data_IF_276736327189
#
_entry.id   IF_276736327189
#
_cell.length_a   1.000
_cell.length_b   1.000
_cell.length_c   1.000
_cell.angle_alpha   90.00
_cell.angle_beta   90.00
_cell.angle_gamma   90.00
#
_symmetry.space_group_name_H-M   'P 1'
#
loop_
_entity.id
_entity.type
_entity.pdbx_description
1 polymer ?
#
# COMPACT_ATOMS: atom_id res chain seq x y z
N UNK A 1 45.34 -40.35 7.54
CA UNK A 1 44.32 -39.73 8.25
C UNK A 1 42.72 -40.42 7.68
N UNK A 2 42.25 -40.31 8.46
CA UNK A 2 41.89 -40.61 9.87
C UNK A 2 40.89 -41.79 10.30
N UNK A 3 40.65 -42.51 11.25
CA UNK A 3 39.98 -43.53 11.96
C UNK A 3 39.20 -43.13 13.01
N UNK A 4 37.79 -43.10 12.77
CA UNK A 4 36.49 -42.63 13.03
C UNK A 4 36.05 -43.97 14.21
N UNK A 5 36.50 -43.75 15.30
CA UNK A 5 36.08 -44.80 16.66
C UNK A 5 34.52 -44.73 16.61
N UNK A 6 34.17 -46.15 16.97
CA UNK A 6 32.39 -46.15 17.38
C UNK A 6 33.25 -45.80 19.10
N UNK A 7 32.02 -45.34 20.12
CA UNK A 7 31.73 -45.62 21.49
C UNK A 7 30.46 -45.80 21.69
N UNK A 8 30.10 -46.59 22.93
CA UNK A 8 28.83 -47.03 23.38
C UNK A 8 28.23 -46.67 23.95
N UNK A 9 26.96 -46.33 24.20
CA UNK A 9 25.67 -46.66 25.00
C UNK A 9 26.11 -47.15 26.32
N UNK A 10 25.62 -46.87 27.74
CA UNK A 10 25.71 -47.38 28.61
C UNK A 10 24.48 -46.62 29.42
N UNK A 11 23.49 -47.31 29.98
CA UNK A 11 22.63 -47.16 31.04
C UNK A 11 22.70 -47.64 32.41
N UNK A 12 22.63 -46.70 33.51
CA UNK A 12 22.02 -47.20 34.84
C UNK A 12 21.23 -46.55 35.79
N UNK A 13 20.14 -47.36 36.20
CA UNK A 13 18.98 -46.76 37.16
C UNK A 13 19.84 -47.27 38.40
N UNK A 14 19.59 -46.51 39.48
CA UNK A 14 19.32 -46.95 40.68
C UNK A 14 18.59 -46.35 41.32
N UNK A 15 17.61 -46.53 42.54
CA UNK A 15 16.20 -46.53 43.48
C UNK A 15 16.86 -46.38 45.24
N UNK A 16 16.41 -44.99 45.14
CA UNK A 16 16.14 -45.65 46.81
C UNK A 16 16.39 -45.13 48.23
N UNK A 17 15.11 -44.12 48.76
CA UNK A 17 15.64 -43.77 50.38
C UNK A 17 14.92 -42.77 50.71
N UNK A 18 14.44 -43.05 52.24
CA UNK A 18 13.20 -42.52 53.05
C UNK A 18 13.86 -41.08 54.10
N UNK A 19 12.47 -40.32 53.94
CA UNK A 19 12.87 -39.29 55.06
C UNK A 19 12.77 -39.44 56.41
N UNK A 20 12.73 -38.25 57.14
CA UNK A 20 11.84 -37.77 57.89
C UNK A 20 11.62 -36.42 58.46
N UNK A 21 10.22 -35.87 58.93
CA UNK A 21 9.77 -36.09 60.26
C UNK A 21 8.65 -35.06 60.19
N UNK A 22 7.34 -35.00 60.79
CA UNK A 22 6.88 -33.78 60.45
C UNK A 22 7.22 -33.53 62.55
N UNK A 23 6.22 -32.36 62.84
CA UNK A 23 5.47 -32.03 63.82
C UNK A 23 4.09 -31.77 63.73
N UNK A 24 3.27 -32.16 64.76
CA UNK A 24 1.82 -31.83 65.11
C UNK A 24 1.30 -31.66 65.84
N UNK A 25 -0.27 -31.36 66.41
CA UNK A 25 -1.01 -29.99 66.33
C UNK A 25 -1.60 -29.60 68.04
N UNK A 26 -2.20 -28.57 67.99
CA UNK A 26 -3.19 -28.11 69.34
C UNK A 26 -3.64 -26.99 68.99
N UNK A 27 -5.02 -26.22 69.01
CA UNK A 27 -6.24 -26.62 69.23
C UNK A 27 -6.90 -25.75 69.56
N UNK A 28 -8.54 -25.93 69.11
CA UNK A 28 -9.68 -26.11 69.43
C UNK A 28 -10.18 -24.31 69.57
N UNK A 29 -11.34 -23.83 68.71
CA UNK A 29 -12.22 -23.14 69.05
C UNK A 29 -13.00 -22.77 67.67
N UNK A 30 -14.70 -23.93 67.81
CA UNK A 30 -16.05 -23.28 66.81
C UNK A 30 -16.70 -21.97 67.57
N UNK A 31 -18.05 -21.64 66.76
CA UNK A 31 -18.09 -20.97 65.59
C UNK A 31 -18.99 -19.41 65.62
N UNK A 32 -18.70 -18.92 64.77
CA UNK A 32 -20.22 -18.19 64.13
C UNK A 32 -19.66 -17.40 62.66
N UNK A 33 -20.99 -17.72 62.06
CA UNK A 33 -21.58 -16.98 61.14
C UNK A 33 -20.55 -16.26 59.98
N UNK A 34 -20.26 -16.36 58.95
CA UNK A 34 -21.19 -15.86 57.23
C UNK A 34 -21.06 -16.50 56.65
N UNK A 35 -22.37 -16.44 55.90
CA UNK A 35 -23.09 -16.72 54.54
C UNK A 35 -22.24 -16.95 53.62
N UNK A 36 -22.52 -18.21 52.31
CA UNK A 36 -21.46 -18.28 51.34
C UNK A 36 -21.52 -17.21 49.58
N UNK A 37 -20.22 -16.92 49.76
CA UNK A 37 -19.97 -16.19 48.18
C UNK A 37 -20.38 -17.33 47.45
N UNK A 38 -21.06 -16.83 46.19
CA UNK A 38 -21.54 -16.64 45.30
C UNK A 38 -19.91 -17.34 44.12
N UNK A 39 -20.07 -18.06 43.27
CA UNK A 39 -18.79 -18.57 42.48
C UNK A 39 -19.17 -17.65 41.16
N UNK A 40 -18.57 -16.62 40.69
CA UNK A 40 -18.33 -15.82 40.19
C UNK A 40 -17.92 -16.56 39.11
N UNK A 41 -18.52 -16.62 37.65
CA UNK A 41 -18.32 -17.00 36.27
C UNK A 41 -17.65 -15.96 35.69
N UNK A 42 -16.63 -16.00 34.83
CA UNK A 42 -16.20 -15.20 34.17
C UNK A 42 -17.07 -14.78 33.08
N UNK A 43 -16.96 -12.93 33.53
CA UNK A 43 -17.86 -12.14 32.66
C UNK A 43 -16.77 -12.15 31.53
N UNK A 44 -17.58 -12.74 30.52
CA UNK A 44 -16.56 -12.32 28.62
C UNK A 44 -16.64 -10.31 29.08
N UNK A 45 -15.42 -10.54 28.92
CA UNK A 45 -15.70 -8.46 28.77
C UNK A 45 -15.88 -7.98 27.35
N UNK A 46 -17.36 -7.33 27.22
CA UNK A 46 -17.47 -7.15 25.71
C UNK A 46 -16.57 -6.14 25.41
N UNK A 47 -15.37 -6.54 24.87
CA UNK A 47 -15.09 -4.85 24.00
C UNK A 47 -15.76 -4.08 23.38
N UNK A 48 -16.46 -3.34 23.99
CA UNK A 48 -16.93 -2.24 23.72
C UNK A 48 -16.34 -1.91 22.60
N UNK A 49 -17.05 -2.17 20.59
CA UNK A 49 -16.02 -1.62 19.74
C UNK A 49 -16.24 -0.24 19.60
N UNK A 50 -15.86 0.90 19.94
CA UNK A 50 -15.88 2.27 19.19
C UNK A 50 -15.89 2.62 17.88
N UNK A 51 -17.36 2.55 18.16
CA UNK A 51 -17.49 2.99 16.02
C UNK A 51 -17.22 4.23 16.08
N UNK A 52 -15.93 4.44 16.15
CA UNK A 52 -15.23 5.38 15.27
C UNK A 52 -15.92 6.37 13.65
N UNK A 53 -16.75 7.03 13.73
CA UNK A 53 -17.28 7.82 12.80
C UNK A 53 -16.05 7.57 11.67
N UNK A 54 -16.19 6.84 10.44
CA UNK A 54 -15.52 6.58 9.30
C UNK A 54 -15.00 7.91 8.82
N UNK A 55 -14.11 7.64 8.34
CA UNK A 55 -13.43 9.14 7.88
C UNK A 55 -13.77 8.78 6.15
N UNK A 56 -14.38 9.96 5.07
CA UNK A 56 -14.39 9.97 4.24
C UNK A 56 -13.10 10.86 3.68
N UNK A 57 -12.15 10.92 2.87
CA UNK A 57 -11.38 11.42 1.97
C UNK A 57 -11.80 12.49 0.88
N UNK A 58 -12.68 12.21 0.54
CA UNK A 58 -13.38 13.19 -0.60
C UNK A 58 -14.68 13.86 -0.13
N UNK A 59 -15.16 14.55 -1.28
CA UNK A 59 -16.21 15.52 -0.84
C UNK A 59 -17.40 14.65 -2.59
N UNK A 60 -18.25 15.19 -2.51
CA UNK A 60 -19.11 14.79 -4.07
C UNK A 60 -19.00 15.29 -5.02
N UNK A 61 -18.28 16.70 -4.58
CA UNK A 61 -17.76 17.86 -5.80
C UNK A 61 -16.21 17.22 -6.58
N UNK A 62 -15.46 16.56 -5.86
CA UNK A 62 -14.16 16.39 -6.30
C UNK A 62 -13.99 15.54 -7.56
N UNK A 63 -13.44 16.16 -8.26
CA UNK A 63 -12.72 14.79 -9.91
C UNK A 63 -12.07 14.16 -9.10
N UNK A 64 -12.73 13.00 -8.91
CA UNK A 64 -12.45 11.81 -8.58
C UNK A 64 -11.65 10.89 -10.08
N UNK A 65 -10.47 10.17 -9.35
CA UNK A 65 -9.92 9.01 -10.63
C UNK A 65 -9.41 7.80 -9.87
N UNK A 66 -9.90 6.24 -10.08
CA UNK A 66 -10.04 5.30 -9.19
C UNK A 66 -8.98 4.76 -9.93
N UNK A 67 -8.17 4.05 -9.76
CA UNK A 67 -6.95 3.22 -10.75
C UNK A 67 -7.03 1.76 -9.81
N UNK A 68 -7.31 1.02 -11.01
CA UNK A 68 -7.48 -0.32 -10.65
C UNK A 68 -8.88 -1.09 -9.55
N UNK A 69 -9.92 -0.66 -10.28
CA UNK A 69 -11.12 -0.96 -8.81
C UNK A 69 -11.88 -1.81 -9.24
N UNK A 70 -10.75 -2.80 -9.59
CA UNK A 70 -11.32 -4.04 -9.68
C UNK A 70 -12.74 -5.37 -10.06
N UNK A 71 -13.74 -4.92 -9.15
CA UNK A 71 -15.05 -5.33 -9.45
C UNK A 71 -16.03 -4.26 -9.71
N UNK A 72 -15.56 -3.31 -9.32
CA UNK A 72 -16.13 -1.72 -9.81
C UNK A 72 -16.97 -1.37 -8.44
N UNK A 73 -17.00 -2.00 -7.66
CA UNK A 73 -17.93 -2.19 -6.35
C UNK A 73 -18.26 -1.01 -5.53
N UNK A 74 -16.20 -0.19 -5.59
CA UNK A 74 -16.28 0.76 -4.70
C UNK A 74 -16.57 2.15 -5.38
N UNK A 75 -16.56 1.93 -6.87
CA UNK A 75 -16.97 3.58 -7.91
C UNK A 75 -18.27 3.56 -7.59
N UNK A 76 -19.28 1.89 -7.59
CA UNK A 76 -20.42 2.29 -7.15
C UNK A 76 -20.97 2.90 -6.01
N UNK A 77 -20.26 2.72 -4.96
CA UNK A 77 -20.62 3.16 -4.04
C UNK A 77 -20.35 4.36 -3.91
N UNK A 78 -19.17 4.77 -4.45
CA UNK A 78 -18.78 6.87 -4.26
C UNK A 78 -20.31 7.06 -5.33
N UNK A 79 -20.68 6.82 -6.20
CA UNK A 79 -22.02 7.20 -6.89
C UNK A 79 -23.10 7.23 -6.02
N UNK A 80 -23.56 6.03 -5.78
CA UNK A 80 -24.89 5.91 -5.36
C UNK A 80 -25.17 6.15 -3.83
N UNK A 81 -24.06 6.22 -3.22
CA UNK A 81 -24.25 6.51 -1.56
C UNK A 81 -23.33 7.75 -1.16
N UNK A 82 -22.48 8.47 -1.93
CA UNK A 82 -21.52 9.24 -1.69
C UNK A 82 -21.62 10.36 -2.68
N UNK A 83 -22.72 10.14 -3.54
CA UNK A 83 -23.11 11.22 -4.26
C UNK A 83 -21.69 11.65 -5.46
N UNK A 84 -20.95 11.38 -5.57
CA UNK A 84 -20.21 11.96 -6.16
C UNK A 84 -20.14 12.22 -7.78
N UNK A 85 -19.98 13.56 -8.31
CA UNK A 85 -20.56 14.04 -9.26
C UNK A 85 -19.48 13.60 -10.37
N UNK A 86 -18.40 13.58 -9.91
CA UNK A 86 -17.02 13.47 -11.38
C UNK A 86 -16.53 12.36 -10.92
N UNK A 87 -16.93 11.10 -11.37
CA UNK A 87 -15.93 9.98 -10.93
C UNK A 87 -15.49 9.15 -12.68
N UNK A 88 -14.18 9.04 -12.41
CA UNK A 88 -13.84 7.91 -13.41
C UNK A 88 -12.87 7.21 -12.95
N UNK A 89 -13.61 5.66 -13.02
CA UNK A 89 -13.06 4.82 -12.19
C UNK A 89 -12.26 3.29 -13.70
N UNK A 90 -11.09 3.21 -13.31
CA UNK A 90 -10.32 2.51 -13.88
C UNK A 90 -10.00 0.96 -13.68
N UNK A 91 -9.72 -0.04 -14.81
CA UNK A 91 -9.97 -1.55 -14.55
C UNK A 91 -8.59 -1.66 -15.37
N UNK A 92 -7.84 -2.63 -15.03
CA UNK A 92 -6.57 -3.30 -15.70
C UNK A 92 -6.79 -4.35 -16.66
N UNK A 93 -8.36 -5.11 -16.91
CA UNK A 93 -8.71 -5.51 -17.75
C UNK A 93 -8.71 -4.95 -19.37
N UNK A 94 -8.50 -5.40 -20.11
CA UNK A 94 -8.71 -4.64 -21.79
C UNK A 94 -10.06 -4.31 -22.21
N UNK A 95 -11.15 -5.10 -22.03
CA UNK A 95 -12.43 -4.68 -21.92
C UNK A 95 -13.09 -5.45 -21.01
N UNK A 96 -14.29 -5.09 -21.74
CA UNK A 96 -15.78 -5.90 -20.76
C UNK A 96 -15.69 -6.99 -20.69
N UNK A 97 -15.63 -7.76 -21.44
CA UNK A 97 -15.95 -9.46 -21.68
C UNK A 97 -14.64 -9.59 -20.80
N UNK A 98 -13.64 -9.58 -20.84
CA UNK A 98 -12.27 -9.82 -19.82
C UNK A 98 -12.76 -9.96 -18.23
N UNK A 99 -13.31 -8.48 -18.28
CA UNK A 99 -13.66 -8.31 -16.60
C UNK A 99 -15.10 -8.71 -16.35
N UNK A 100 -15.75 -9.22 -17.10
CA UNK A 100 -17.09 -10.31 -16.83
C UNK A 100 -16.54 -11.44 -16.84
N UNK A 101 -15.47 -12.03 -17.08
CA UNK A 101 -15.53 -13.38 -17.10
C UNK A 101 -14.44 -13.54 -16.15
N UNK A 102 -13.74 -12.23 -15.86
CA UNK A 102 -13.44 -11.92 -13.85
C UNK A 102 -13.91 -12.30 -12.72
N UNK A 103 -15.32 -11.57 -13.07
CA UNK A 103 -16.25 -10.34 -12.01
C UNK A 103 -17.72 -10.84 -12.28
N UNK A 104 -18.15 -11.89 -13.14
CA UNK A 104 -19.48 -12.12 -13.33
C UNK A 104 -20.70 -11.06 -13.44
N UNK A 105 -20.98 -10.69 -11.59
CA UNK A 105 -21.30 -9.14 -11.44
C UNK A 105 -21.12 -7.42 -11.41
N UNK A 106 -20.11 -7.34 -12.11
CA UNK A 106 -19.38 -6.37 -12.73
C UNK A 106 -20.57 -5.80 -13.72
N UNK A 107 -21.13 -6.34 -14.20
CA UNK A 107 -22.29 -5.71 -15.38
C UNK A 107 -23.22 -4.65 -14.46
N UNK A 108 -23.73 -4.98 -13.44
CA UNK A 108 -24.59 -3.94 -12.65
C UNK A 108 -23.72 -2.67 -11.98
N UNK A 109 -22.66 -3.40 -11.64
CA UNK A 109 -22.00 -1.91 -11.08
C UNK A 109 -21.52 -1.15 -12.04
N UNK A 110 -21.29 -1.66 -13.22
CA UNK A 110 -20.71 -0.78 -14.77
C UNK A 110 -22.52 -0.03 -14.44
N UNK A 111 -23.70 -0.32 -14.66
CA UNK A 111 -24.21 0.17 -15.07
C UNK A 111 -24.91 1.25 -13.89
N UNK A 112 -25.32 0.74 -12.85
CA UNK A 112 -25.16 1.90 -12.20
C UNK A 112 -24.01 3.11 -11.97
N UNK A 113 -22.81 2.72 -12.20
CA UNK A 113 -22.17 3.80 -12.57
C UNK A 113 -21.80 4.96 -13.55
N UNK A 114 -22.63 4.32 -14.66
CA UNK A 114 -22.76 5.21 -15.85
C UNK A 114 -23.76 5.84 -15.87
N UNK A 115 -24.93 5.48 -15.29
CA UNK A 115 -26.32 6.01 -15.03
C UNK A 115 -26.20 6.96 -13.74
N UNK A 116 -25.32 6.96 -12.56
CA UNK A 116 -25.34 8.07 -12.16
C UNK A 116 -24.07 9.23 -12.74
N UNK A 117 -23.71 8.91 -14.10
CA UNK A 117 -22.83 9.85 -14.99
C UNK A 117 -21.22 9.85 -14.37
N UNK A 118 -20.58 8.63 -13.98
CA UNK A 118 -19.81 8.11 -13.85
C UNK A 118 -18.95 7.28 -15.12
N UNK A 119 -17.66 7.13 -15.26
CA UNK A 119 -16.95 6.73 -16.14
C UNK A 119 -16.06 5.33 -16.29
N UNK A 120 -16.11 4.36 -16.82
CA UNK A 120 -15.45 2.96 -16.36
C UNK A 120 -14.21 2.88 -17.98
N UNK A 121 -13.28 3.28 -17.97
CA UNK A 121 -12.57 3.09 -18.35
C UNK A 121 -11.79 1.54 -18.34
N UNK A 122 -11.40 0.94 -19.44
CA UNK A 122 -10.65 -0.43 -19.49
C UNK A 122 -9.13 -0.35 -19.73
N UNK A 123 -8.18 -1.54 -19.59
CA UNK A 123 -7.02 -1.54 -20.03
C UNK A 123 -5.60 -0.70 -19.45
N UNK A 124 -6.14 0.22 -18.50
CA UNK A 124 -5.03 0.92 -17.70
C UNK A 124 -4.55 0.22 -16.52
N UNK A 125 -3.04 0.19 -16.86
CA UNK A 125 -1.94 0.17 -16.63
C UNK A 125 -1.61 1.01 -15.70
N UNK A 126 -1.54 1.00 -13.95
CA UNK A 126 -1.20 2.10 -13.42
C UNK A 126 0.22 2.87 -13.32
N UNK A 127 1.17 1.55 -13.85
CA UNK A 127 2.93 1.95 -14.41
C UNK A 127 3.29 2.60 -15.62
N UNK A 128 1.81 2.69 -16.39
CA UNK A 128 1.99 2.98 -17.90
C UNK A 128 0.88 4.18 -18.04
N UNK A 129 0.21 4.35 -17.67
CA UNK A 129 -0.53 5.29 -17.61
C UNK A 129 -0.59 6.87 -18.31
N UNK A 130 -1.08 7.23 -18.86
CA UNK A 130 -0.52 8.74 -19.54
C UNK A 130 -1.59 9.84 -18.13
N UNK A 131 -0.67 10.99 -18.30
CA UNK A 131 -1.53 11.85 -17.14
C UNK A 131 -2.98 12.31 -17.71
N UNK A 132 -3.95 12.15 -16.78
CA UNK A 132 -5.41 12.89 -17.22
C UNK A 132 -5.42 14.53 -16.74
N UNK A 133 -4.87 15.27 -17.95
CA UNK A 133 -4.95 16.91 -18.18
C UNK A 133 -5.79 17.53 -18.70
N UNK A 134 -6.04 18.53 -18.31
CA UNK A 134 -6.95 19.35 -19.50
C UNK A 134 -6.40 19.71 -20.77
N UNK A 135 -5.40 19.59 -21.28
CA UNK A 135 -4.99 19.35 -22.76
C UNK A 135 -4.66 18.03 -22.96
N UNK A 136 -4.67 18.10 -24.21
CA UNK A 136 -4.86 16.92 -24.95
C UNK A 136 -3.09 16.43 -25.50
N UNK A 137 -2.69 15.36 -25.01
CA UNK A 137 -1.36 14.63 -24.88
C UNK A 137 -0.77 14.27 -23.88
N UNK A 138 -1.17 14.21 -22.46
CA UNK A 138 -0.98 14.19 -21.33
C UNK A 138 -0.41 15.90 -20.76
N UNK A 139 -0.02 16.77 -21.49
CA UNK A 139 0.11 18.33 -21.16
C UNK A 139 -0.60 19.07 -20.63
N UNK A 140 -0.18 19.90 -20.25
CA UNK A 140 -1.40 20.62 -19.27
C UNK A 140 -1.16 20.27 -17.76
N UNK A 141 -2.19 21.00 -16.90
CA UNK A 141 -2.65 20.87 -15.72
C UNK A 141 -3.38 19.66 -15.32
N UNK A 142 -3.02 18.59 -14.46
CA UNK A 142 -3.63 17.55 -13.84
C UNK A 142 -4.93 18.13 -13.73
N UNK A 143 -6.17 17.18 -13.85
CA UNK A 143 -7.76 17.61 -13.27
C UNK A 143 -8.36 16.67 -12.29
N UNK A 144 -7.51 15.71 -11.40
CA UNK A 144 -8.41 15.24 -10.49
C UNK A 144 -7.49 15.94 -9.30
N UNK A 145 -8.69 16.19 -8.11
CA UNK A 145 -8.91 16.35 -6.70
C UNK A 145 -8.32 15.35 -6.15
N UNK A 146 -8.49 14.06 -6.29
CA UNK A 146 -8.24 12.42 -5.92
C UNK A 146 -8.24 11.78 -6.48
N UNK A 147 -7.19 10.91 -6.88
CA UNK A 147 -6.27 9.83 -7.09
C UNK A 147 -6.53 8.95 -5.93
N UNK A 148 -7.30 7.98 -6.63
CA UNK A 148 -7.56 6.71 -5.23
C UNK A 148 -6.94 5.22 -5.87
N UNK A 149 -5.97 4.72 -5.35
CA UNK A 149 -5.59 3.21 -5.62
C UNK A 149 -5.44 2.31 -4.18
N UNK A 150 -6.99 1.60 -4.15
CA UNK A 150 -6.85 0.62 -3.07
C UNK A 150 -6.35 -0.72 -3.30
N UNK A 151 -5.52 -1.27 -2.26
CA UNK A 151 -4.77 -1.79 -2.30
C UNK A 151 -4.46 -2.80 -3.32
N UNK A 152 -3.44 -2.19 -4.10
CA UNK A 152 -2.45 -2.37 -5.17
C UNK A 152 -1.73 -3.59 -5.01
N UNK A 153 -1.51 -4.22 -5.85
CA UNK A 153 -0.74 -5.34 -5.66
C UNK A 153 -0.23 -5.91 -7.29
N UNK A 154 0.73 -6.84 -7.21
CA UNK A 154 1.10 -6.84 -8.72
C UNK A 154 0.50 -8.19 -9.24
N UNK A 155 0.48 -9.24 -8.10
CA UNK A 155 -0.35 -10.72 -7.99
C UNK A 155 0.74 -11.86 -8.54
N UNK A 156 1.02 -12.77 -8.17
CA UNK A 156 1.52 -14.24 -8.37
C UNK A 156 2.69 -14.09 -9.18
N UNK A 157 3.62 -12.60 -8.78
CA UNK A 157 5.16 -13.12 -9.39
C UNK A 157 6.21 -13.47 -8.80
N UNK A 158 5.80 -13.81 -7.60
CA UNK A 158 7.01 -14.85 -6.87
C UNK A 158 6.25 -15.42 -5.31
N UNK A 159 6.99 -16.42 -4.95
CA UNK A 159 6.17 -16.96 -3.91
C UNK A 159 7.43 -16.20 -2.25
N UNK A 160 8.77 -15.84 -2.92
CA UNK A 160 9.68 -15.05 -2.27
C UNK A 160 9.18 -13.98 -1.59
N UNK A 161 9.11 -13.99 0.09
CA UNK A 161 8.45 -12.38 0.17
C UNK A 161 8.96 -11.63 -0.25
N UNK A 162 10.36 -11.47 0.16
CA UNK A 162 11.39 -10.47 -0.29
C UNK A 162 11.15 -9.84 -1.86
N UNK A 163 11.47 -10.85 -2.92
CA UNK A 163 10.92 -10.49 -4.20
C UNK A 163 9.08 -9.42 -4.50
N UNK A 164 8.78 -10.33 -3.47
CA UNK A 164 6.90 -9.69 -3.66
C UNK A 164 7.22 -8.63 -3.12
N UNK A 165 7.70 -8.13 -2.15
CA UNK A 165 8.14 -6.94 -1.24
C UNK A 165 8.49 -5.83 -2.67
N UNK A 166 9.63 -6.16 -3.31
CA UNK A 166 10.10 -5.39 -4.27
C UNK A 166 9.06 -4.92 -5.37
N UNK A 167 8.63 -5.64 -5.92
CA UNK A 167 7.83 -5.82 -7.10
C UNK A 167 6.66 -4.81 -6.72
N UNK A 168 5.75 -4.90 -5.54
CA UNK A 168 5.20 -4.32 -4.89
C UNK A 168 5.53 -2.70 -4.42
N UNK A 169 6.64 -2.81 -4.58
CA UNK A 169 7.27 -1.10 -3.96
C UNK A 169 7.42 -0.86 -5.39
N UNK A 170 7.62 -1.17 -6.74
CA UNK A 170 7.96 -0.81 -8.18
C UNK A 170 6.88 -0.24 -8.21
N UNK A 171 5.89 -1.04 -8.28
CA UNK A 171 4.56 -0.86 -8.91
C UNK A 171 3.87 0.68 -8.34
N UNK A 172 4.18 0.94 -7.21
CA UNK A 172 3.68 2.41 -6.70
C UNK A 172 4.71 3.10 -6.90
N UNK A 173 5.63 2.68 -7.05
CA UNK A 173 7.12 3.72 -7.50
C UNK A 173 6.53 4.38 -8.69
N UNK A 174 6.25 3.51 -9.59
CA UNK A 174 5.84 3.36 -11.15
C UNK A 174 4.49 4.35 -10.96
N UNK A 175 3.92 3.83 -10.34
CA UNK A 175 2.43 4.37 -9.86
C UNK A 175 2.47 5.86 -9.65
N UNK A 176 2.77 6.69 -8.01
CA UNK A 176 3.24 7.87 -7.54
C UNK A 176 3.56 8.38 -9.12
N UNK A 177 5.14 8.16 -9.77
CA UNK A 177 5.37 9.10 -10.46
C UNK A 177 4.62 8.84 -11.94
N UNK A 178 3.59 8.29 -12.40
CA UNK A 178 2.55 8.71 -13.36
C UNK A 178 1.13 9.04 -12.81
N UNK A 179 1.03 9.39 -11.77
CA UNK A 179 -0.22 9.93 -11.16
C UNK A 179 -0.03 11.33 -10.74
N UNK A 180 1.20 11.83 -10.18
CA UNK A 180 1.46 13.22 -10.15
C UNK A 180 1.30 14.12 -11.07
N UNK A 181 1.29 13.90 -11.98
CA UNK A 181 0.78 15.10 -13.68
C UNK A 181 -0.55 14.96 -13.92
N UNK A 182 -1.17 14.14 -12.97
CA UNK A 182 -2.52 13.87 -12.95
C UNK A 182 -3.39 15.01 -11.99
N UNK A 183 -2.58 15.30 -11.01
CA UNK A 183 -3.41 16.03 -9.74
C UNK A 183 -3.44 17.04 -10.46
N UNK A 184 -5.14 17.71 -9.98
CA UNK A 184 -4.86 18.96 -9.70
C UNK A 184 -4.12 19.77 -9.07
N UNK A 185 -3.91 21.09 -9.74
CA UNK A 185 -2.49 22.19 -9.13
C UNK A 185 -3.44 22.79 -7.77
N UNK A 186 -4.60 22.79 -7.69
CA UNK A 186 -5.27 23.27 -6.26
C UNK A 186 -4.92 22.38 -5.21
N UNK A 187 -4.68 23.42 -3.92
CA UNK A 187 -4.15 23.23 -2.68
C UNK A 187 -5.01 22.09 -2.08
N UNK A 188 -4.12 20.82 -1.99
CA UNK A 188 -5.21 19.69 -1.24
C UNK A 188 -5.76 18.64 -2.17
N UNK A 189 -5.53 18.98 -3.24
CA UNK A 189 -5.43 18.13 -4.27
C UNK A 189 -4.49 16.67 -3.70
N UNK A 190 -4.59 15.40 -3.98
CA UNK A 190 -4.30 14.27 -3.51
C UNK A 190 -4.81 12.97 -3.49
N UNK A 191 -3.59 12.04 -3.55
CA UNK A 191 -2.87 10.81 -3.99
C UNK A 191 -3.64 9.90 -2.54
N UNK A 192 -4.39 9.14 -3.10
CA UNK A 192 -4.87 7.83 -1.88
C UNK A 192 -4.64 6.89 -1.72
N UNK A 193 -3.78 6.51 -1.48
CA UNK A 193 -3.47 4.59 -0.94
C UNK A 193 -3.60 4.15 0.21
N UNK A 194 -4.54 2.71 0.14
CA UNK A 194 -4.88 2.12 0.88
C UNK A 194 -4.26 0.75 0.99
N UNK A 195 -3.60 0.39 2.04
CA UNK A 195 -2.82 -1.15 2.49
C UNK A 195 -3.40 -1.78 3.34
N UNK A 196 -3.77 -3.32 3.27
CA UNK A 196 -3.39 -3.74 4.62
C UNK A 196 -2.91 -3.16 5.73
N UNK A 197 -3.55 -3.65 6.98
CA UNK A 197 -2.13 -3.56 8.19
C UNK A 197 -0.78 -4.87 8.19
N UNK A 198 -0.06 -4.81 8.84
CA UNK A 198 1.11 -5.70 8.97
C UNK A 198 1.80 -6.49 7.87
N UNK A 199 2.15 -7.29 8.24
CA UNK A 199 3.18 -7.92 6.90
C UNK A 199 2.63 -8.72 5.81
N UNK A 200 2.93 -8.58 4.56
CA UNK A 200 4.33 -8.10 4.37
C UNK A 200 4.24 -6.55 3.61
N UNK A 201 2.85 -6.33 3.63
CA UNK A 201 2.38 -4.84 3.23
C UNK A 201 3.40 -3.38 4.50
N UNK A 202 3.61 -3.86 5.45
CA UNK A 202 4.12 -2.73 6.26
C UNK A 202 5.63 -2.38 6.08
N UNK A 203 6.08 -3.83 5.25
CA UNK A 203 7.73 -3.82 4.57
C UNK A 203 7.54 -2.69 3.13
N UNK A 204 6.95 -3.03 2.08
CA UNK A 204 6.78 -1.47 1.38
C UNK A 204 7.18 -0.54 1.56
N UNK A 205 6.74 0.09 2.94
CA UNK A 205 7.19 0.90 3.25
C UNK A 205 6.41 2.53 2.86
N UNK A 206 5.55 2.39 2.52
CA UNK A 206 4.67 3.48 1.61
C UNK A 206 5.18 4.82 1.73
N UNK A 207 5.50 5.12 2.93
CA UNK A 207 5.29 6.71 3.38
C UNK A 207 6.99 7.26 2.73
N UNK A 208 8.05 6.54 3.02
CA UNK A 208 9.18 6.47 2.24
C UNK A 208 9.07 6.84 0.48
N UNK A 209 8.53 5.83 0.25
CA UNK A 209 8.40 5.98 -1.60
C UNK A 209 7.22 7.25 -1.98
N UNK A 210 6.31 7.77 -0.95
CA UNK A 210 6.36 9.13 -1.59
C UNK A 210 6.69 10.00 -1.24
N UNK A 211 7.66 9.97 -0.04
CA UNK A 211 8.76 10.87 -0.01
C UNK A 211 9.65 10.85 -1.17
N UNK A 212 10.64 9.96 -1.70
CA UNK A 212 11.07 10.08 -2.76
C UNK A 212 10.62 9.81 -3.99
N UNK A 213 9.15 10.25 -4.33
CA UNK A 213 8.56 10.68 -5.38
C UNK A 213 7.94 12.39 -5.37
N UNK A 214 8.39 13.19 -3.96
CA UNK A 214 8.51 14.30 -3.97
C UNK A 214 6.49 14.50 -3.39
N UNK A 215 6.40 13.54 -2.51
CA UNK A 215 5.18 13.79 -2.33
C UNK A 215 5.34 13.51 -0.62
N UNK A 216 4.11 14.20 0.26
CA UNK A 216 4.28 13.39 1.77
C UNK A 216 3.10 13.63 2.41
N UNK A 217 2.71 12.65 3.26
CA UNK A 217 1.58 12.24 4.03
C UNK A 217 1.24 13.14 4.55
N UNK A 218 0.01 13.88 4.39
CA UNK A 218 -0.61 14.89 5.35
C UNK A 218 -0.97 14.28 6.33
N UNK A 219 -1.84 13.08 5.94
CA UNK A 219 -2.87 12.29 7.49
C UNK A 219 -2.85 10.93 6.67
N UNK A 220 -2.99 9.78 7.76
CA UNK A 220 -3.62 8.58 7.81
C UNK A 220 -4.55 8.06 8.30
N UNK A 221 -5.75 7.26 8.06
CA UNK A 221 -6.66 6.81 8.74
C UNK A 221 -6.89 5.15 8.45
N UNK A 222 -7.94 4.59 9.29
CA UNK A 222 -8.77 3.35 9.04
C UNK A 222 -9.43 3.21 8.34
N UNK A 223 -9.04 2.34 7.32
CA UNK A 223 -10.00 2.16 6.02
C UNK A 223 -11.06 1.12 6.31
N UNK A 224 -12.66 1.69 6.30
CA UNK A 224 -13.94 0.90 7.17
C UNK A 224 -14.52 0.50 5.79
N UNK A 225 -14.58 -0.33 5.53
CA UNK A 225 -14.84 -1.12 4.21
C UNK A 225 -16.92 -0.75 4.35
N UNK A 226 -17.40 -0.94 5.78
CA UNK A 226 -18.40 -0.50 5.82
C UNK A 226 -18.91 0.59 5.69
N UNK A 227 -18.17 1.91 5.37
CA UNK A 227 -18.67 3.18 4.90
C UNK A 227 -18.94 3.67 3.68
N UNK A 228 -18.40 2.16 2.72
CA UNK A 228 -18.84 2.05 1.33
C UNK A 228 -19.68 0.74 0.78
N UNK A 229 -21.08 0.95 1.55
CA UNK A 229 -22.15 0.10 1.01
C UNK A 229 -22.05 -0.84 -0.21
N UNK A 230 -22.15 -1.40 -0.19
CA UNK A 230 -22.45 -2.57 -1.51
C UNK A 230 -20.35 -3.17 -1.45
N UNK A 231 -19.77 -2.49 -1.30
CA UNK A 231 -17.96 -2.78 -1.91
C UNK A 231 -18.14 -4.01 -1.41
N UNK A 232 -17.35 -4.40 -2.17
CA UNK A 232 -16.37 -6.18 -1.98
C UNK A 232 -15.06 -5.98 -2.66
N UNK A 233 -14.13 -6.44 -1.73
CA UNK A 233 -12.46 -6.83 -1.82
C UNK A 233 -12.41 -7.82 -3.15
N UNK A 234 -12.33 -7.48 -4.26
CA UNK A 234 -11.47 -7.95 -5.78
C UNK A 234 -10.28 -7.92 -5.19
N UNK A 235 -9.61 -9.33 -5.27
CA UNK A 235 -8.26 -9.78 -6.02
C UNK A 235 -7.63 -9.80 -6.60
N UNK A 236 -6.38 -9.22 -7.74
CA UNK A 236 -5.89 -9.62 -8.34
C UNK A 236 -6.07 -10.44 -9.63
N UNK A 237 -5.93 -11.52 -8.88
CA UNK A 237 -6.61 -13.00 -9.31
C UNK A 237 -7.73 -13.42 -9.60
N UNK A 238 -9.02 -12.41 -9.52
CA UNK A 238 -10.10 -12.25 -9.31
C UNK A 238 -10.81 -13.37 -8.41
N UNK A 239 -11.85 -13.46 -8.42
CA UNK A 239 -12.49 -14.42 -8.00
C UNK A 239 -12.31 -16.01 -8.25
N UNK A 240 -11.44 -16.29 -6.99
CA UNK A 240 -11.00 -17.89 -6.84
C UNK A 240 -12.36 -19.01 -6.70
N UNK A 241 -12.23 -19.32 -8.34
CA UNK A 241 -13.30 -21.07 -7.84
C UNK A 241 -12.78 -21.84 -6.62
N UNK A 242 -14.03 -22.06 -5.81
CA UNK A 242 -13.47 -22.30 -4.65
C UNK A 242 -12.73 -22.44 -3.21
N UNK A 243 -11.74 -21.13 -3.57
CA UNK A 243 -11.58 -20.57 -2.57
C UNK A 243 -12.24 -20.31 -1.02
N UNK A 244 -12.18 -20.97 0.05
CA UNK A 244 -12.46 -20.65 1.32
C UNK A 244 -12.89 -18.79 1.54
N UNK A 245 -13.73 -18.94 2.39
CA UNK A 245 -14.20 -17.48 3.27
C UNK A 245 -13.66 -16.62 3.58
N UNK A 246 -11.87 -16.55 2.88
CA UNK A 246 -11.52 -15.43 3.20
C UNK A 246 -11.87 -14.33 2.45
N UNK A 247 -12.23 -12.99 3.59
CA UNK A 247 -12.77 -11.68 2.67
C UNK A 247 -11.83 -10.48 3.16
N UNK A 248 -11.37 -10.11 2.53
CA UNK A 248 -10.58 -8.71 2.58
C UNK A 248 -10.94 -7.48 3.34
N UNK A 249 -12.55 -7.44 3.44
CA UNK A 249 -13.05 -6.43 3.80
C UNK A 249 -13.14 -6.82 5.76
N UNK A 250 -13.16 -7.79 5.96
CA UNK A 250 -12.64 -8.03 7.16
C UNK A 250 -11.20 -7.61 8.24
N UNK A 251 -9.93 -7.54 6.44
CA UNK A 251 -8.98 -7.09 7.57
C UNK A 251 -8.86 -5.75 7.42
N UNK A 252 -7.76 -5.54 8.70
CA UNK A 252 -7.65 -4.51 9.56
C UNK A 252 -6.21 -3.43 8.12
N UNK A 253 -7.04 -2.16 7.70
CA UNK A 253 -6.43 -1.97 6.51
C UNK A 253 -6.60 -0.05 6.95
N UNK A 254 -5.46 0.86 6.11
CA UNK A 254 -5.25 2.02 6.42
C UNK A 254 -5.31 2.75 5.47
N UNK A 255 -5.52 3.69 5.33
CA UNK A 255 -5.81 4.72 3.79
C UNK A 255 -4.64 5.88 4.05
N UNK A 256 -3.67 6.19 3.72
CA UNK A 256 -2.74 7.25 3.30
C UNK A 256 -3.17 8.64 2.59
N UNK A 257 -3.15 9.59 2.52
CA UNK A 257 -3.35 10.80 1.87
C UNK A 257 -1.98 11.55 2.00
N UNK A 258 -1.51 11.49 0.48
CA UNK A 258 -0.13 12.11 -0.36
C UNK A 258 -0.64 13.25 -0.63
N UNK A 259 -0.29 14.45 -0.57
CA UNK A 259 -0.42 15.62 -0.99
C UNK A 259 1.21 15.72 -1.86
N UNK A 260 1.36 17.26 -2.16
CA UNK A 260 2.87 18.15 -2.69
C UNK A 260 3.60 17.97 -0.87
N UNK A 261 4.69 18.06 -1.41
CA UNK A 261 5.59 18.78 -0.52
C UNK A 261 5.50 20.28 -0.04
N UNK A 262 5.35 20.24 1.23
CA UNK A 262 5.29 21.51 1.70
C UNK A 262 3.86 22.09 2.09
N UNK A 263 2.37 20.92 1.45
CA UNK A 263 0.83 21.35 1.56
C UNK A 263 0.38 20.27 2.57
N UNK A 264 1.42 19.57 3.29
CA UNK A 264 0.69 18.71 4.20
C UNK A 264 0.91 19.39 5.65
N UNK A 265 0.89 18.66 6.64
CA UNK A 265 0.56 19.22 8.28
C UNK A 265 1.77 19.32 8.40
N UNK A 266 2.77 20.50 8.26
CA UNK A 266 3.82 20.32 9.67
C UNK A 266 3.37 19.91 11.06
N UNK A 267 4.33 18.91 10.73
CA UNK A 267 4.38 17.92 12.14
C UNK A 267 4.92 19.46 12.83
N UNK A 268 4.06 19.41 14.19
CA UNK A 268 4.22 20.15 16.01
C UNK A 268 5.47 19.73 16.05
N UNK A 269 6.49 20.67 16.33
CA UNK A 269 8.56 20.06 16.55
C UNK A 269 7.74 19.04 17.72
N UNK A 270 8.51 17.36 17.58
CA UNK A 270 8.42 16.68 18.66
C UNK A 270 8.80 17.21 19.77
N UNK A 271 8.06 17.41 21.03
CA UNK A 271 8.58 17.78 22.43
C UNK A 271 9.53 16.59 22.61
N UNK A 272 10.73 17.03 22.26
CA UNK A 272 12.03 16.29 22.91
C UNK A 272 11.51 16.23 24.83
N UNK A 273 11.68 15.52 25.00
CA UNK A 273 11.49 15.11 26.67
C UNK A 273 13.35 15.72 26.82
N UNK A 274 13.33 16.24 27.20
CA UNK A 274 15.05 16.98 27.79
C UNK A 274 14.94 15.90 28.96
N UNK A 275 15.69 15.11 29.36
CA UNK A 275 16.53 14.56 30.40
C UNK A 275 16.97 15.42 30.87
N UNK A 276 17.13 15.96 32.22
CA UNK A 276 18.10 16.91 32.81
C UNK A 276 19.33 15.72 33.35
N UNK A 277 20.40 16.41 32.71
CA UNK A 277 21.63 16.08 33.03
C UNK A 277 22.71 17.27 33.58
N UNK A 278 22.74 17.95 34.17
CA UNK A 278 23.84 18.55 34.89
C UNK A 278 24.98 17.56 35.14
N UNK A 279 26.15 18.52 34.35
CA UNK A 279 27.23 18.88 34.92
C UNK A 279 28.33 19.99 34.31
N UNK A 280 28.54 20.51 35.06
CA UNK A 280 29.15 22.07 34.87
C UNK A 280 30.71 22.18 34.04
N UNK A 281 31.33 23.52 33.98
CA UNK A 281 32.32 23.35 33.48
C UNK A 281 33.17 23.21 32.48
N UNK A 282 34.14 23.83 31.21
CA UNK A 282 34.70 25.59 31.77
C UNK A 282 34.84 26.09 30.64
N UNK A 283 35.09 27.60 30.95
CA UNK A 283 35.16 28.84 29.96
C UNK A 283 36.72 29.01 29.22
N UNK A 284 36.78 28.71 27.79
CA UNK A 284 38.16 29.63 27.36
C UNK A 284 37.37 30.32 26.04
N UNK A 285 38.22 31.69 26.19
CA UNK A 285 37.57 32.75 25.16
C UNK A 285 38.84 32.55 24.29
N UNK A 286 38.75 32.72 22.76
CA UNK A 286 39.96 32.85 21.41
C UNK A 286 39.14 33.48 20.82
N UNK A 287 39.40 35.15 20.57
CA UNK A 287 39.01 36.16 19.28
C UNK A 287 39.44 35.29 17.77
N UNK A 288 39.14 35.54 17.38
CA UNK A 288 39.93 36.35 15.73
C UNK A 288 39.43 34.40 14.45
N UNK A 289 39.10 34.96 13.08
CA UNK A 289 38.92 36.70 12.41
C UNK A 289 38.71 35.91 11.10
N UNK A 290 37.58 37.34 10.42
CA UNK A 290 37.32 36.95 9.64
C UNK A 290 37.88 36.87 8.11
N UNK A 291 38.02 36.20 7.08
CA UNK A 291 38.43 36.15 5.97
C UNK A 291 37.35 35.57 4.58
N UNK A 292 36.60 36.90 4.19
CA UNK A 292 36.10 36.25 3.30
C UNK A 292 37.06 36.66 1.52
N UNK A 293 36.90 35.36 1.02
CA UNK A 293 37.44 35.97 -0.70
C UNK A 293 36.08 35.36 -1.41
N UNK A 294 36.46 36.19 -2.16
CA UNK A 294 35.15 36.18 -3.38
C UNK A 294 35.93 35.34 -5.03
N UNK A 295 35.18 35.12 -5.40
CA UNK A 295 35.78 34.47 -6.76
C UNK A 295 34.53 35.30 -8.03
N UNK A 296 34.99 35.95 -8.84
CA UNK A 296 34.14 36.81 -9.54
C UNK A 296 34.45 35.72 -10.88
N UNK A 297 33.29 36.49 -11.72
CA UNK A 297 33.72 36.06 -13.27
C UNK A 297 34.63 36.16 -14.09
N UNK A 298 34.36 35.41 -14.67
CA UNK A 298 35.29 36.16 -16.24
C UNK A 298 34.56 35.24 -17.54
N UNK A 299 34.42 36.55 -18.21
CA UNK A 299 33.78 36.93 -19.79
C UNK A 299 34.97 36.72 -20.87
N UNK A 300 34.36 35.96 -21.34
CA UNK A 300 35.18 36.25 -23.08
C UNK A 300 34.25 35.80 -24.46
N UNK A 301 33.98 36.76 -25.33
CA UNK A 301 33.52 36.52 -26.28
C UNK A 301 34.76 36.32 -27.36
N UNK A 302 34.41 35.33 -28.25
CA UNK A 302 35.47 35.65 -29.51
C UNK A 302 34.51 35.58 -30.70
N UNK A 303 34.52 35.75 -31.79
CA UNK A 303 33.64 35.81 -32.71
C UNK A 303 34.45 35.12 -34.32
N UNK A 304 33.65 34.13 -34.94
CA UNK A 304 33.76 33.68 -36.47
C UNK A 304 35.58 32.82 -36.78
N UNK A 305 34.54 31.84 -37.73
CA UNK A 305 35.34 30.57 -38.93
C UNK A 305 34.23 30.06 -39.37
N UNK A 306 34.04 30.25 -40.84
CA UNK A 306 33.36 28.91 -41.48
C UNK A 306 34.17 28.08 -42.34
N UNK A 307 33.29 26.93 -42.88
CA UNK A 307 33.34 25.68 -43.79
C UNK A 307 33.45 24.25 -42.79
N UNK A 308 33.41 23.27 -43.66
CA UNK A 308 32.08 23.40 -44.96
C UNK A 308 31.90 21.59 -44.91
N UNK A 309 30.61 21.06 -45.68
CA UNK A 309 30.94 20.11 -45.99
C UNK A 309 30.56 18.60 -45.31
N UNK A 310 29.50 17.76 -45.80
CA UNK A 310 29.37 16.39 -46.34
C UNK A 310 28.45 15.88 -45.44
N UNK A 311 27.32 14.95 -45.89
CA UNK A 311 26.85 14.26 -47.23
C UNK A 311 25.79 13.59 -47.34
N UNK A 312 24.86 13.67 -48.09
CA UNK A 312 23.86 12.52 -48.67
C UNK A 312 22.92 12.11 -47.42
N UNK A 313 21.53 11.86 -47.92
CA UNK A 313 20.73 10.68 -48.64
C UNK A 313 19.11 10.98 -47.83
N UNK A 314 18.64 11.26 -48.28
CA UNK A 314 16.62 11.02 -48.07
C UNK A 314 16.73 10.50 -49.32
N UNK A 315 15.86 9.28 -49.08
CA UNK A 315 14.69 8.77 -50.29
C UNK A 315 14.31 7.22 -49.66
N UNK A 316 13.24 6.87 -49.24
CA UNK A 316 12.51 6.45 -49.38
C UNK A 316 12.46 4.91 -50.28
N UNK A 317 11.52 4.15 -49.72
CA UNK A 317 10.55 3.58 -50.26
C UNK A 317 10.06 2.94 -51.43
N UNK A 318 9.87 1.34 -50.52
CA UNK A 318 9.24 0.14 -51.50
C UNK A 318 9.07 -0.81 -50.75
N UNK A 319 7.71 -1.57 -51.20
CA UNK A 319 6.48 -2.09 -50.99
C UNK A 319 6.83 -3.63 -50.95
N UNK A 320 5.89 -4.36 -50.50
CA UNK A 320 5.47 -5.91 -50.93
C UNK A 320 6.23 -6.74 -49.99
N UNK A 321 5.78 -8.14 -49.49
CA UNK A 321 4.47 -8.84 -49.95
C UNK A 321 3.78 -9.76 -48.57
N UNK A 322 2.44 -10.43 -48.88
CA UNK A 322 2.43 -11.32 -48.17
C UNK A 322 2.30 -12.97 -48.08
N UNK A 323 2.67 -13.19 -46.82
CA UNK A 323 2.21 -14.99 -47.07
C UNK A 323 2.05 -15.30 -45.71
N UNK A 324 1.32 -15.36 -45.31
CA UNK A 324 0.61 -17.02 -44.33
C UNK A 324 0.91 -18.31 -43.91
N UNK A 325 0.25 -18.96 -42.89
CA UNK A 325 0.16 -20.15 -42.18
C UNK A 325 1.93 -20.26 -41.11
N UNK A 326 1.70 -20.87 -39.78
CA UNK A 326 0.33 -21.73 -39.05
C UNK A 326 0.86 -22.43 -38.15
N UNK A 327 -0.12 -22.74 -36.95
CA UNK A 327 -0.30 -23.59 -36.37
C UNK A 327 0.57 -24.27 -34.79
N UNK A 328 0.10 -24.52 -33.92
CA UNK A 328 0.17 -25.35 -32.79
C UNK A 328 1.31 -24.65 -31.67
N UNK A 329 0.79 -24.20 -30.07
CA UNK A 329 -0.12 -26.13 -29.50
C UNK A 329 0.79 -26.11 -28.71
N UNK A 330 0.52 -25.75 -27.31
CA UNK A 330 0.98 -26.33 -25.92
C UNK A 330 0.44 -25.41 -24.68
N UNK A 331 -0.78 -26.07 -24.04
CA UNK A 331 -1.24 -25.97 -22.72
C UNK A 331 -0.43 -26.61 -21.73
N UNK A 332 0.18 -25.77 -20.66
CA UNK A 332 0.25 -26.57 -19.67
C UNK A 332 -0.07 -25.65 -17.81
N UNK A 333 -0.57 -26.36 -17.12
CA UNK A 333 -1.96 -25.77 -15.98
C UNK A 333 -1.12 -24.81 -15.18
N UNK A 334 -1.46 -23.96 -14.53
CA UNK A 334 -1.07 -23.41 -13.22
C UNK A 334 -1.66 -24.39 -12.24
N UNK A 335 -0.64 -24.57 -11.46
CA UNK A 335 -0.85 -25.33 -10.16
C UNK A 335 -1.31 -24.31 -8.61
N UNK A 336 -2.99 -24.62 -8.62
CA UNK A 336 -3.66 -24.16 -7.83
C UNK A 336 -3.16 -24.80 -6.17
N UNK A 337 -2.51 -24.00 -5.11
CA UNK A 337 -2.18 -24.57 -3.92
C UNK A 337 -2.37 -23.63 -3.00
N UNK A 338 -3.11 -23.88 -2.39
CA UNK A 338 -3.21 -23.45 -1.11
C UNK A 338 -2.59 -22.50 -0.03
N UNK A 339 -2.90 -21.33 0.61
CA UNK A 339 -1.66 -20.32 1.39
C UNK A 339 -2.76 -19.93 2.80
N UNK A 340 -2.75 -21.55 3.41
CA UNK A 340 -2.95 -21.34 4.95
C UNK A 340 -2.14 -22.37 5.68
N UNK A 341 -0.82 -22.23 6.30
CA UNK A 341 -0.18 -22.54 7.34
C UNK A 341 0.98 -21.99 7.32
N UNK A 342 1.46 -20.95 8.29
CA UNK A 342 2.37 -21.47 9.34
C UNK A 342 2.08 -20.03 10.63
N UNK A 343 1.74 -20.53 11.51
CA UNK A 343 2.37 -20.74 12.63
C UNK A 343 3.04 -19.40 13.98
#
# INVERSE_FOLDING_TARGET
MGKNKRLKSSSKKIKGGRGPGKPKPAGISKPSSKTPKPSGVPTKKHKQTHHTVPIIPFSSRDSILLIGDGDLSFARSLITHHEVKKLTATVFESSLQILQEKYPHVGENIKEIEEGGGVVKYGVDATKMRAWTNAKGGRGDGVMDRIIFNFPHVGGKSTDVNRQVRYNQELLTSFLARAIPSLSPTKGSSIIITLFEGEPYTLWNIRDLGRHAGLEVERSFKFQAGAYPGYKHARTMGIVKGGGGWKGEERSSRSFVFVRKGEGVKQGVGKKKKDESSDDESEVEGEDEDMNEDFEADDGELEKGIEKDGDNGSDNEEDEEDSINGVSGDEDEPLNQDWTETR
#
